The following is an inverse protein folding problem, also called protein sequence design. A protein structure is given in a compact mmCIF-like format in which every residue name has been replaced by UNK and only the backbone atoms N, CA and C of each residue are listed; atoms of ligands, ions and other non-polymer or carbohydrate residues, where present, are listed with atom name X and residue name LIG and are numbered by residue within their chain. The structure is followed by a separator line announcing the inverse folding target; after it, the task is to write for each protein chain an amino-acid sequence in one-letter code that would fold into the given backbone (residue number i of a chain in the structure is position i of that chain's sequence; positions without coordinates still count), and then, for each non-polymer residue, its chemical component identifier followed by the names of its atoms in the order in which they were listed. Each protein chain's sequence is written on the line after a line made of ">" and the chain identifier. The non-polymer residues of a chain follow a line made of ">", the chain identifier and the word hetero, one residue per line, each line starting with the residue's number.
data_IF_507185521787
#
_entry.id   IF_507185521787
#
_cell.length_a   1.000
_cell.length_b   1.000
_cell.length_c   1.000
_cell.angle_alpha   90.00
_cell.angle_beta   90.00
_cell.angle_gamma   90.00
#
_symmetry.space_group_name_H-M   'P 1'
#
loop_
_entity.id
_entity.type
_entity.pdbx_description
1 polymer ?
#
# COMPACT_ATOMS: atom_id res chain seq x y z
N UNK A 1 26.35 14.87 -5.03
CA UNK A 1 25.97 13.94 -4.81
C UNK A 1 25.86 13.23 -6.45
N UNK A 2 26.63 11.50 -6.13
CA UNK A 2 26.65 11.00 -7.03
C UNK A 2 25.69 10.32 -7.78
N UNK A 3 25.87 10.18 -8.98
CA UNK A 3 24.75 9.53 -9.98
C UNK A 3 24.13 8.15 -9.25
N UNK A 4 25.13 7.27 -8.49
CA UNK A 4 24.73 6.31 -8.01
C UNK A 4 23.84 5.95 -6.28
N UNK A 5 24.45 7.37 -5.61
CA UNK A 5 23.35 7.52 -4.65
C UNK A 5 21.97 7.93 -5.39
N UNK A 6 21.44 8.45 -6.47
CA UNK A 6 20.16 8.65 -6.79
C UNK A 6 19.66 7.68 -7.24
N UNK A 7 20.40 6.68 -8.28
CA UNK A 7 20.07 5.46 -8.40
C UNK A 7 19.55 4.40 -6.86
N UNK A 8 20.49 4.47 -6.24
CA UNK A 8 19.99 4.19 -5.11
C UNK A 8 18.68 4.08 -4.25
N UNK A 9 18.43 5.68 -3.82
CA UNK A 9 17.69 6.06 -3.21
C UNK A 9 16.40 5.74 -4.30
N UNK A 10 16.11 5.97 -5.74
CA UNK A 10 15.18 5.70 -6.66
C UNK A 10 15.17 3.84 -6.05
N UNK A 11 15.86 3.11 -6.38
CA UNK A 11 15.53 1.61 -6.04
C UNK A 11 14.60 1.77 -4.48
N UNK A 12 15.24 2.09 -3.26
CA UNK A 12 15.16 2.31 -2.20
C UNK A 12 13.67 2.63 -2.02
N UNK A 13 13.20 3.46 -2.63
CA UNK A 13 11.36 4.09 -2.98
C UNK A 13 10.33 3.36 -3.50
N UNK A 14 11.23 2.33 -4.72
CA UNK A 14 10.25 1.61 -5.33
C UNK A 14 10.11 0.04 -4.62
N UNK A 15 11.09 -0.43 -3.61
CA UNK A 15 10.92 -1.80 -2.84
C UNK A 15 9.95 -0.69 -1.52
N UNK A 16 9.84 0.21 -1.35
CA UNK A 16 8.56 0.88 -0.44
C UNK A 16 7.16 0.89 -1.15
N UNK A 17 7.18 1.43 -2.44
CA UNK A 17 6.36 1.21 -3.46
C UNK A 17 6.03 -0.54 -3.48
N UNK A 18 6.28 -0.88 -4.09
CA UNK A 18 6.23 -2.57 -3.42
C UNK A 18 5.22 -3.06 -2.51
N UNK A 19 6.12 -2.54 -1.28
CA UNK A 19 5.56 -2.98 0.12
C UNK A 19 4.03 -3.02 0.23
N UNK A 20 3.69 -1.40 -0.07
CA UNK A 20 2.62 -0.56 -0.09
C UNK A 20 1.36 -1.42 -1.01
N UNK A 21 1.82 -1.76 -1.90
CA UNK A 21 1.05 -2.44 -3.03
C UNK A 21 0.95 -3.64 -2.72
N UNK A 22 1.72 -4.30 -2.08
CA UNK A 22 1.34 -5.62 -1.16
C UNK A 22 0.32 -5.56 -0.31
N UNK A 23 0.79 -4.73 0.48
CA UNK A 23 -0.74 -4.43 2.23
C UNK A 23 -1.30 -4.58 1.62
N UNK A 24 -1.96 -3.30 0.30
CA UNK A 24 -2.99 -2.99 -0.06
C UNK A 24 -3.96 -4.03 -0.49
N UNK A 25 -3.23 -5.18 -1.16
CA UNK A 25 -3.75 -6.29 -2.02
C UNK A 25 -4.47 -6.81 -0.82
N UNK A 26 -3.32 -7.37 -0.17
CA UNK A 26 -3.48 -8.27 1.07
C UNK A 26 -4.56 -7.43 2.25
N UNK A 27 -4.76 -6.45 3.03
CA UNK A 27 -5.77 -5.46 2.98
C UNK A 27 -7.50 -5.75 2.77
N UNK A 28 -7.24 -5.43 0.89
CA UNK A 28 -8.18 -5.29 -0.07
C UNK A 28 -9.45 -6.93 0.10
N UNK A 29 -7.94 -7.83 0.11
CA UNK A 29 -8.85 -9.15 -0.29
C UNK A 29 -9.60 -9.47 1.35
N UNK A 30 -8.46 -8.87 2.22
CA UNK A 30 -9.68 -9.34 3.66
C UNK A 30 -10.78 -8.91 3.78
N UNK A 31 -11.13 -7.44 3.66
CA UNK A 31 -11.86 -6.38 3.55
C UNK A 31 -12.87 -7.14 2.83
N UNK A 32 -12.66 -7.91 1.56
CA UNK A 32 -13.61 -8.35 0.56
C UNK A 32 -14.03 -9.89 1.44
N UNK A 33 -13.63 -10.84 2.13
CA UNK A 33 -14.14 -12.32 2.46
C UNK A 33 -14.87 -11.53 4.02
N UNK A 34 -14.44 -10.76 4.50
CA UNK A 34 -14.96 -9.91 5.94
C UNK A 34 -16.55 -9.54 5.68
N UNK A 35 -16.65 -8.85 4.74
CA UNK A 35 -17.85 -8.43 3.93
C UNK A 35 -19.00 -9.30 3.10
N UNK A 36 -18.26 -10.37 2.79
CA UNK A 36 -18.59 -11.20 2.10
C UNK A 36 -19.39 -12.10 2.85
N UNK A 37 -18.53 -12.53 4.20
CA UNK A 37 -18.99 -13.25 5.50
C UNK A 37 -19.79 -12.47 6.70
N UNK A 38 -19.63 -11.33 6.57
CA UNK A 38 -20.78 -10.57 7.58
C UNK A 38 -22.31 -10.51 6.66
N UNK A 39 -22.28 -10.33 5.55
CA UNK A 39 -23.29 -10.75 4.49
C UNK A 39 -24.26 -11.54 4.59
N UNK A 40 -23.57 -12.83 4.35
CA UNK A 40 -23.88 -14.19 4.72
C UNK A 40 -24.49 -14.70 6.20
N UNK A 41 -23.71 -14.36 6.91
CA UNK A 41 -23.90 -14.33 8.71
C UNK A 41 -25.74 -13.52 8.99
N UNK A 42 -25.75 -11.91 8.26
CA UNK A 42 -26.93 -11.94 8.57
C UNK A 42 -27.80 -12.14 7.74
N UNK A 43 -28.10 -12.60 6.26
CA UNK A 43 -28.98 -13.20 6.19
C UNK A 43 -29.53 -14.47 6.47
N UNK A 44 -27.98 -15.26 6.82
CA UNK A 44 -28.90 -16.33 8.01
C UNK A 44 -29.87 -15.89 9.20
N UNK A 45 -29.27 -14.88 9.47
CA UNK A 45 -29.99 -14.62 10.84
C UNK A 45 -31.42 -14.33 10.64
N UNK A 46 -31.56 -13.36 9.72
CA UNK A 46 -32.69 -12.84 9.85
C UNK A 46 -33.90 -14.26 9.07
N UNK A 47 -33.13 -15.02 7.88
CA UNK A 47 -34.12 -16.42 7.61
C UNK A 47 -34.63 -16.58 8.80
N UNK A 48 -33.65 -16.96 9.77
CA UNK A 48 -33.93 -17.66 11.01
C UNK A 48 -35.26 -16.82 12.18
N UNK A 49 -35.26 -15.64 12.11
CA UNK A 49 -36.09 -14.39 13.07
C UNK A 49 -37.17 -14.51 12.47
N UNK A 50 -37.35 -14.20 10.89
CA UNK A 50 -38.45 -14.42 9.99
C UNK A 50 -39.75 -15.36 9.83
N UNK A 51 -38.89 -16.52 10.33
CA UNK A 51 -40.03 -17.88 10.59
C UNK A 51 -40.68 -17.46 11.88
N UNK A 52 -40.91 -16.55 12.52
CA UNK A 52 -41.61 -16.12 13.08
C UNK A 52 -42.83 -14.94 13.35
N UNK A 53 -42.47 -13.65 12.43
CA UNK A 53 -42.85 -12.46 12.00
C UNK A 53 -43.19 -12.51 10.41
N UNK A 54 -44.40 -12.69 9.57
CA UNK A 54 -44.37 -12.50 8.31
C UNK A 54 -44.37 -11.37 7.57
N UNK A 55 -44.38 -10.00 8.70
CA UNK A 55 -44.64 -8.99 7.41
C UNK A 55 -43.16 -7.88 7.22
N UNK A 56 -41.88 -8.49 7.41
CA UNK A 56 -41.17 -7.90 6.99
C UNK A 56 -39.87 -8.28 5.90
N UNK A 57 -40.52 -9.37 5.46
CA UNK A 57 -39.81 -10.44 4.08
C UNK A 57 -38.90 -9.61 3.45
N UNK A 58 -40.10 -8.57 2.82
CA UNK A 58 -39.86 -7.77 1.14
C UNK A 58 -38.58 -7.11 0.83
N UNK A 59 -38.83 -6.32 2.33
CA UNK A 59 -37.87 -5.09 2.47
C UNK A 59 -36.24 -5.71 2.99
N UNK A 60 -36.57 -6.94 3.59
CA UNK A 60 -35.27 -7.16 4.10
C UNK A 60 -34.47 -8.14 3.00
N UNK A 61 -35.44 -9.07 2.05
CA UNK A 61 -34.65 -9.84 0.86
C UNK A 61 -34.03 -8.86 0.28
N UNK A 62 -34.69 -8.03 -0.36
CA UNK A 62 -34.05 -6.88 -1.53
C UNK A 62 -33.07 -6.05 -1.28
N UNK A 63 -32.42 -5.93 0.46
CA UNK A 63 -31.36 -5.08 0.82
C UNK A 63 -30.39 -6.72 0.62
N UNK A 64 -30.69 -7.22 1.02
CA UNK A 64 -29.40 -8.22 1.13
C UNK A 64 -29.13 -9.13 -0.65
N UNK A 65 -30.24 -9.08 -1.60
CA UNK A 65 -29.69 -9.25 -3.03
C UNK A 65 -28.97 -7.84 -3.34
N UNK A 66 -29.23 -6.64 -3.09
CA UNK A 66 -28.34 -5.20 -3.07
C UNK A 66 -27.35 -5.67 -2.53
N UNK A 67 -27.08 -6.11 -1.42
CA UNK A 67 -25.57 -5.86 -0.89
C UNK A 67 -24.68 -7.47 -1.61
N UNK A 68 -24.97 -7.95 -2.06
CA UNK A 68 -24.57 -9.23 -2.86
C UNK A 68 -24.40 -8.55 -3.99
N UNK A 69 -25.18 -8.20 -5.18
CA UNK A 69 -24.43 -7.42 -5.84
C UNK A 69 -23.40 -6.33 -5.87
N UNK A 70 -23.80 -5.36 -4.87
CA UNK A 70 -22.70 -4.31 -4.13
C UNK A 70 -20.96 -5.22 -4.28
N UNK A 71 -20.83 -6.13 -3.52
CA UNK A 71 -19.72 -7.33 -3.31
C UNK A 71 -19.13 -7.75 -4.34
N UNK A 72 -20.42 -7.94 -4.95
CA UNK A 72 -20.18 -8.79 -6.95
C UNK A 72 -19.15 -7.56 -7.53
N UNK A 73 -19.57 -6.55 -7.66
CA UNK A 73 -19.33 -5.47 -8.09
C UNK A 73 -17.94 -4.83 -7.58
N UNK A 74 -17.89 -5.01 -6.06
CA UNK A 74 -16.22 -4.48 -5.65
C UNK A 74 -15.28 -5.48 -5.83
N UNK A 75 -15.54 -6.79 -5.42
CA UNK A 75 -14.70 -7.82 -6.57
C UNK A 75 -14.11 -7.91 -7.32
N UNK A 76 -15.02 -7.63 -8.67
CA UNK A 76 -14.82 -7.51 -9.54
C UNK A 76 -13.42 -6.61 -9.66
N UNK A 77 -13.87 -5.25 -9.13
CA UNK A 77 -13.12 -3.81 -9.76
C UNK A 77 -11.54 -3.84 -8.71
N UNK A 78 -11.59 -4.63 -7.63
CA UNK A 78 -10.62 -5.23 -7.01
C UNK A 78 -9.54 -5.73 -7.64
N UNK A 79 -10.11 -7.03 -8.44
CA UNK A 79 -9.16 -7.56 -9.23
C UNK A 79 -8.75 -7.21 -10.78
N UNK A 80 -9.73 -6.27 -11.46
CA UNK A 80 -9.48 -4.83 -12.43
C UNK A 80 -7.98 -4.02 -11.49
N UNK A 81 -8.11 -3.76 -10.73
CA UNK A 81 -6.91 -3.22 -10.02
C UNK A 81 -5.38 -3.54 -10.26
N UNK A 82 -5.78 -5.43 -10.19
CA UNK A 82 -4.18 -5.99 -10.46
C UNK A 82 -3.04 -5.84 -9.30
N UNK A 83 -3.36 -5.48 -8.31
CA UNK A 83 -2.08 -4.94 -7.25
C UNK A 83 -0.90 -5.71 -6.79
N UNK A 84 -1.49 -7.07 -7.74
CA UNK A 84 -0.13 -8.16 -7.46
C UNK A 84 0.97 -8.27 -8.50
N UNK A 85 -0.04 -7.45 -9.73
CA UNK A 85 0.91 -7.62 -11.22
C UNK A 85 1.95 -6.46 -11.14
N UNK A 86 1.17 -5.21 -10.82
CA UNK A 86 1.90 -3.95 -10.79
C UNK A 86 2.76 -3.90 -9.80
N UNK A 87 2.85 -4.57 -8.37
CA UNK A 87 3.71 -4.97 -7.63
C UNK A 87 4.87 -6.06 -8.34
N UNK A 88 4.67 -6.77 -9.25
CA UNK A 88 5.62 -7.55 -9.76
C UNK A 88 6.40 -6.62 -10.89
N UNK A 89 5.85 -6.04 -11.19
CA UNK A 89 6.88 -5.25 -12.78
C UNK A 89 7.39 -3.92 -11.24
N UNK A 90 7.10 -3.62 -10.47
CA UNK A 90 8.14 -2.41 -9.80
C UNK A 90 9.34 -3.39 -9.24
N UNK A 91 9.10 -4.52 -8.50
CA UNK A 91 9.67 -5.77 -8.48
C UNK A 91 11.22 -5.95 -9.31
N UNK A 92 10.67 -6.41 -10.34
CA UNK A 92 11.38 -6.11 -11.84
C UNK A 92 12.70 -5.34 -11.43
N UNK A 93 11.86 -3.92 -11.95
CA UNK A 93 12.19 -2.91 -11.77
C UNK A 93 12.98 -2.37 -11.31
N UNK A 94 12.55 -2.81 -9.25
CA UNK A 94 14.02 -2.18 -8.79
C UNK A 94 15.35 -3.28 -8.98
N UNK A 95 15.11 -4.45 -8.98
CA UNK A 95 15.70 -5.61 -9.51
C UNK A 95 16.79 -5.42 -10.71
N UNK A 96 16.43 -5.12 -11.65
CA UNK A 96 17.39 -4.25 -12.70
C UNK A 96 18.41 -3.08 -12.24
N UNK A 97 17.34 -2.24 -11.09
CA UNK A 97 18.13 -0.76 -11.19
C UNK A 97 19.08 -1.38 -10.38
N UNK A 98 19.20 -2.56 -9.80
CA UNK A 98 20.39 -3.05 -8.51
C UNK A 98 21.44 -3.57 -9.65
N UNK A 99 21.38 -4.01 -10.94
CA UNK A 99 22.48 -4.54 -11.71
C UNK A 99 22.55 -3.74 -12.15
N UNK A 100 22.09 -2.34 -12.57
CA UNK A 100 22.76 -1.10 -13.26
C UNK A 100 23.12 -0.24 -12.19
N UNK A 101 22.92 -0.74 -11.01
CA UNK A 101 23.60 0.26 -9.95
C UNK A 101 25.46 -0.39 -9.39
N UNK A 102 25.37 -1.70 -9.75
CA UNK A 102 26.31 -2.29 -9.95
C UNK A 102 27.31 -2.14 -10.65
N UNK A 103 26.99 -2.12 -12.08
CA UNK A 103 27.74 -1.94 -13.56
C UNK A 103 28.13 -0.12 -13.26
N UNK A 104 27.10 0.40 -12.63
CA UNK A 104 27.91 2.17 -12.62
C UNK A 104 29.06 2.35 -11.60
N UNK A 105 28.70 1.11 -10.72
CA UNK A 105 30.20 1.58 -9.36
C UNK A 105 30.95 0.98 -10.62
N UNK A 106 31.49 0.11 -11.39
CA UNK A 106 32.28 -0.54 -11.46
C UNK A 106 33.11 0.25 -12.70
N UNK A 107 31.61 1.05 -13.42
CA UNK A 107 32.08 1.81 -14.64
C UNK A 107 32.40 3.06 -14.56
N UNK A 108 33.91 3.50 -13.48
CA UNK A 108 34.02 5.14 -13.96
C UNK A 108 34.40 5.56 -15.22
N UNK A 109 34.18 4.68 -16.19
CA UNK A 109 34.66 4.78 -17.62
C UNK A 109 33.55 5.28 -18.82
N UNK A 110 32.07 4.81 -18.72
CA UNK A 110 30.94 5.26 -19.31
C UNK A 110 30.42 6.25 -19.05
N UNK A 111 30.49 6.58 -20.70
CA UNK A 111 29.76 8.16 -21.15
C UNK A 111 28.01 8.42 -20.48
N UNK A 112 28.17 9.46 -19.42
CA UNK A 112 27.21 9.74 -18.19
C UNK A 112 25.74 9.81 -19.39
N UNK A 113 26.40 10.28 -20.67
CA UNK A 113 24.83 10.25 -21.82
C UNK A 113 24.27 9.11 -21.90
N UNK A 114 24.94 8.23 -21.50
CA UNK A 114 24.76 6.95 -22.16
C UNK A 114 23.95 6.22 -21.05
N UNK A 115 24.62 5.98 -19.85
CA UNK A 115 23.94 5.90 -18.46
C UNK A 115 22.86 6.46 -18.00
N UNK A 116 22.51 8.00 -18.49
CA UNK A 116 21.18 8.45 -18.39
C UNK A 116 20.00 8.23 -19.30
N UNK A 117 20.39 7.30 -20.14
CA UNK A 117 19.15 6.91 -21.40
C UNK A 117 18.94 5.40 -20.85
N UNK A 118 20.11 4.56 -20.41
CA UNK A 118 19.51 3.43 -19.87
C UNK A 118 18.51 3.38 -18.75
N UNK A 119 19.31 4.61 -17.40
CA UNK A 119 18.30 4.39 -16.55
C UNK A 119 17.21 5.19 -16.51
N UNK A 120 16.50 6.17 -17.55
CA UNK A 120 15.45 6.34 -18.28
C UNK A 120 14.65 5.63 -18.53
N UNK A 121 15.13 4.68 -19.23
CA UNK A 121 14.68 3.13 -19.85
C UNK A 121 13.57 2.42 -19.26
N UNK A 122 14.89 2.08 -17.98
CA UNK A 122 14.56 1.01 -16.84
C UNK A 122 13.15 2.30 -16.21
N UNK A 123 13.46 3.65 -15.85
CA UNK A 123 12.52 3.76 -14.98
C UNK A 123 11.26 4.16 -15.97
N UNK A 124 11.20 4.23 -17.04
CA UNK A 124 9.90 4.49 -17.79
C UNK A 124 9.18 2.95 -17.84
N UNK A 125 9.39 1.26 -17.17
CA UNK A 125 9.05 0.10 -17.47
C UNK A 125 8.18 -0.07 -16.74
N UNK A 126 7.95 0.93 -15.34
CA UNK A 126 7.23 0.61 -14.16
C UNK A 126 6.78 1.71 -13.51
N UNK A 127 5.60 1.79 -12.90
CA UNK A 127 4.93 2.98 -12.41
C UNK A 127 5.85 4.06 -11.50
N UNK A 128 5.44 5.33 -11.27
CA UNK A 128 6.44 6.02 -10.12
C UNK A 128 6.03 5.58 -9.18
N UNK A 129 6.83 5.58 -8.00
CA UNK A 129 6.96 5.90 -6.61
C UNK A 129 5.98 7.34 -6.26
N UNK A 130 5.48 7.11 -4.57
CA UNK A 130 4.57 8.49 -4.35
C UNK A 130 6.00 9.09 -3.52
N UNK A 131 5.98 10.39 -3.36
CA UNK A 131 6.53 10.81 -2.40
C UNK A 131 6.28 10.46 -0.74
N UNK A 132 5.23 9.57 -0.58
CA UNK A 132 5.08 9.07 0.39
C UNK A 132 6.09 7.71 0.71
N UNK A 133 6.50 6.87 -0.26
CA UNK A 133 7.34 5.97 -0.27
C UNK A 133 8.61 6.43 -0.24
N UNK A 134 8.95 7.54 -0.81
CA UNK A 134 10.44 8.25 -0.45
C UNK A 134 10.83 8.64 0.56
N UNK A 135 9.65 8.79 1.14
CA UNK A 135 10.35 9.91 3.00
C UNK A 135 10.16 8.29 3.67
N UNK A 136 9.56 7.06 3.40
CA UNK A 136 9.77 6.46 4.68
C UNK A 136 10.82 5.59 3.79
N UNK A 137 11.70 5.37 2.53
CA UNK A 137 12.62 4.82 2.58
C UNK A 137 13.87 5.70 3.12
N UNK A 138 13.45 7.18 2.97
CA UNK A 138 15.00 7.81 4.17
C UNK A 138 14.54 7.33 5.63
N UNK A 139 13.34 7.99 6.05
CA UNK A 139 13.43 7.73 7.72
C UNK A 139 13.84 5.86 7.77
N UNK A 140 13.48 4.72 7.26
CA UNK A 140 13.87 3.73 7.49
C UNK A 140 15.67 3.94 7.17
N UNK A 141 16.07 4.21 6.10
CA UNK A 141 17.54 3.65 6.12
C UNK A 141 18.40 4.30 7.09
N UNK A 142 17.97 6.13 8.00
CA UNK A 142 18.15 6.66 8.44
C UNK A 142 18.23 6.25 9.61
N UNK A 143 17.17 5.49 10.19
CA UNK A 143 17.22 4.55 11.45
C UNK A 143 17.79 3.33 11.38
N UNK A 144 18.14 2.95 10.58
CA UNK A 144 18.31 1.78 10.87
C UNK A 144 19.98 1.92 10.48
N UNK A 145 20.70 2.05 9.67
CA UNK A 145 22.10 2.86 9.74
C UNK A 145 22.37 3.09 11.33
N UNK A 146 23.24 2.38 11.94
CA UNK A 146 24.11 2.66 13.00
C UNK A 146 25.23 3.29 12.83
N UNK A 147 26.37 3.58 11.46
CA UNK A 147 27.18 4.67 11.50
C UNK A 147 27.02 5.77 12.45
N UNK A 148 28.52 6.13 13.11
CA UNK A 148 29.02 7.27 13.42
C UNK A 148 27.92 8.54 12.93
N UNK A 149 26.93 9.28 13.79
CA UNK A 149 26.34 10.31 13.55
C UNK A 149 27.85 11.53 13.29
N UNK A 150 27.82 12.37 12.20
CA UNK A 150 28.62 13.50 11.93
C UNK A 150 27.33 14.60 13.20
N UNK A 151 28.53 15.31 14.35
CA UNK A 151 27.85 16.31 14.95
C UNK A 151 27.59 17.39 13.75
N UNK A 152 28.21 17.98 13.38
CA UNK A 152 27.94 19.25 12.28
C UNK A 152 26.97 19.09 11.39
N UNK A 153 26.30 18.09 10.37
CA UNK A 153 26.11 18.15 9.69
C UNK A 153 24.80 17.07 9.93
N UNK A 154 24.65 16.41 11.11
CA UNK A 154 23.29 15.42 11.26
C UNK A 154 23.67 14.16 9.75
N UNK A 155 24.06 14.26 9.18
CA UNK A 155 24.25 12.76 8.63
C UNK A 155 25.21 12.15 9.40
N UNK A 156 24.91 10.72 9.17
CA UNK A 156 25.25 9.69 9.21
C UNK A 156 26.34 8.82 8.29
N UNK A 157 27.49 8.69 8.58
CA UNK A 157 28.50 8.13 7.41
C UNK A 157 28.16 6.96 6.66
N UNK A 158 27.80 7.08 5.20
CA UNK A 158 27.66 6.64 4.10
C UNK A 158 26.38 6.89 3.77
N UNK A 159 25.18 7.86 4.40
CA UNK A 159 24.13 8.43 3.90
C UNK A 159 24.88 9.90 3.34
N UNK A 160 24.08 10.34 2.09
CA UNK A 160 23.77 11.94 1.53
C UNK A 160 22.93 12.16 1.78
N UNK A 161 22.12 12.26 2.63
CA UNK A 161 21.07 12.64 2.78
C UNK A 161 20.20 12.39 4.52
N UNK A 162 19.80 13.41 5.19
CA UNK A 162 19.21 13.13 6.33
C UNK A 162 17.57 13.35 6.48
N UNK A 163 16.77 13.00 6.79
CA UNK A 163 15.20 13.15 7.30
C UNK A 163 15.41 14.14 8.21
N UNK A 164 14.55 15.56 7.64
CA UNK A 164 13.84 16.75 8.29
C UNK A 164 12.43 16.20 8.86
N UNK A 165 11.73 16.92 10.30
CA UNK A 165 11.12 16.62 10.80
C UNK A 165 10.11 16.22 10.30
N UNK A 166 9.77 17.22 9.17
CA UNK A 166 8.82 17.40 8.29
C UNK A 166 8.57 16.24 7.33
N UNK A 167 9.46 14.90 7.21
CA UNK A 167 9.65 13.92 6.65
C UNK A 167 9.18 12.82 7.85
N UNK A 168 8.84 13.15 8.97
CA UNK A 168 8.69 12.24 10.11
C UNK A 168 7.44 12.92 10.48
N UNK A 169 6.67 13.81 10.62
CA UNK A 169 5.52 14.06 11.10
C UNK A 169 4.18 13.87 9.21
N UNK A 170 5.07 13.90 8.58
CA UNK A 170 4.10 13.82 7.15
C UNK A 170 3.47 11.84 7.49
N UNK A 171 4.82 10.73 7.23
CA UNK A 171 5.07 9.95 7.88
C UNK A 171 4.15 9.13 8.71
N UNK A 172 4.09 9.76 10.18
CA UNK A 172 3.02 9.55 11.20
C UNK A 172 1.81 10.14 10.65
N UNK A 173 1.05 10.77 10.14
CA UNK A 173 -0.12 11.37 9.39
C UNK A 173 -0.44 10.33 8.26
N UNK A 174 0.19 10.69 7.55
CA UNK A 174 -0.53 9.24 6.18
C UNK A 174 -0.52 7.62 7.11
N UNK A 175 0.42 7.42 8.29
CA UNK A 175 0.43 5.97 8.98
C UNK A 175 -0.57 6.49 9.59
N UNK A 176 -1.09 6.96 10.14
CA UNK A 176 -2.60 7.35 11.10
C UNK A 176 -3.89 7.41 10.74
N UNK A 177 -3.75 7.94 9.45
CA UNK A 177 -4.62 8.65 8.69
C UNK A 177 -5.04 6.78 7.81
N UNK A 178 -4.29 6.57 7.49
CA UNK A 178 -4.42 5.20 6.88
C UNK A 178 -5.07 3.99 8.08
N UNK A 179 -4.55 3.84 9.43
CA UNK A 179 -4.76 2.66 9.91
C UNK A 179 -6.27 3.12 10.51
N UNK A 180 -6.50 4.25 10.56
CA UNK A 180 -7.64 5.13 11.24
C UNK A 180 -8.86 4.57 10.27
N UNK A 181 -8.53 4.87 8.56
CA UNK A 181 -9.57 4.23 7.54
C UNK A 181 -10.03 2.58 7.77
N UNK A 182 -8.58 2.23 8.34
CA UNK A 182 -8.68 0.36 8.00
C UNK A 182 -9.13 -0.11 9.18
N UNK A 183 -9.23 0.63 10.50
CA UNK A 183 -9.87 0.13 11.34
C UNK A 183 -11.13 0.67 11.26
N UNK A 184 -11.80 2.02 10.63
CA UNK A 184 -13.14 2.16 10.57
C UNK A 184 -13.71 1.63 9.44
N UNK A 185 -12.77 0.93 8.60
CA UNK A 185 -13.81 -0.14 7.70
C UNK A 185 -13.83 -1.61 8.16
N UNK A 186 -12.85 -2.05 9.12
CA UNK A 186 -13.08 -3.43 9.60
C UNK A 186 -13.90 -3.28 10.92
N UNK A 187 -14.60 -2.53 11.46
CA UNK A 187 -15.33 -2.28 12.57
C UNK A 187 -16.85 -1.72 11.52
N UNK A 188 -17.21 -1.15 10.36
CA UNK A 188 -18.01 -0.92 10.29
C UNK A 188 -19.11 -2.26 10.03
N UNK A 189 -18.79 -3.62 9.61
CA UNK A 189 -20.32 -4.29 10.12
C UNK A 189 -20.52 -4.80 11.47
N UNK A 190 -19.42 -4.58 12.57
CA UNK A 190 -20.04 -4.73 12.99
C UNK A 190 -20.89 -3.91 14.21
N UNK A 191 -20.64 -2.43 13.88
CA UNK A 191 -21.27 -1.45 14.09
C UNK A 191 -22.15 -1.58 13.40
N UNK A 192 -22.92 -1.78 12.55
CA UNK A 192 -24.52 -2.19 11.69
C UNK A 192 -25.44 -3.50 12.06
N UNK A 193 -24.14 -4.35 12.95
CA UNK A 193 -25.15 -5.56 13.50
C UNK A 193 -25.65 -4.73 14.97
N UNK A 194 -24.67 -4.14 15.89
CA UNK A 194 -24.98 -3.07 16.85
C UNK A 194 -26.09 -2.64 16.77
N UNK A 195 -26.18 -1.95 15.72
CA UNK A 195 -27.06 -0.72 15.62
C UNK A 195 -28.34 -1.33 15.15
N UNK A 196 -28.27 -2.21 14.60
CA UNK A 196 -29.73 -2.91 14.03
C UNK A 196 -30.51 -3.65 15.12
N UNK A 197 -29.65 -4.17 15.92
CA UNK A 197 -30.26 -4.73 17.32
C UNK A 197 -30.76 -3.92 18.64
N UNK A 198 -30.03 -2.53 18.30
CA UNK A 198 -30.83 -1.78 19.13
C UNK A 198 -32.46 -0.83 18.77
N UNK A 199 -32.35 -1.44 17.73
CA UNK A 199 -33.55 -0.53 16.35
C UNK A 199 -34.74 -1.48 16.84
N UNK A 200 -34.37 -2.59 16.51
CA UNK A 200 -35.14 -3.74 17.33
C UNK A 200 -35.84 -3.84 18.66
#
# INVERSE_FOLDING_TARGET
>A
MAFSDNVWWTRKARIQAEKRLLSNAFHTQILLLWYSFSGVASAIYHLSIEGSNAAGQDISGITWVVFSVLVLCISGFINGLSFKERAGLIKECYETLNSFHQKAKDSSLTDPTKLSTEYDQILGVCENHSDRDYYTALCIEYVTNKNRLDKNTGLKKGLDRSPTWYHWTSLIYWTLCHKLMLTVLYLLPVILCVALRCIE
#
